data_IF_770565828010
#
_entry.id   IF_770565828010
#
_cell.length_a   1.000
_cell.length_b   1.000
_cell.length_c   1.000
_cell.angle_alpha   90.00
_cell.angle_beta   90.00
_cell.angle_gamma   90.00
#
_symmetry.space_group_name_H-M   'P 1'
#
loop_
_entity.id
_entity.type
_entity.pdbx_description
1 polymer ?
#
# COMPACT_ATOMS: atom_id res chain seq x y z
N UNK A 1 -8.97 -32.16 23.54
CA UNK A 1 -10.27 -32.32 22.98
C UNK A 1 -11.20 -33.69 22.84
N UNK A 2 -11.80 -34.10 23.48
CA UNK A 2 -12.68 -34.89 23.67
C UNK A 2 -13.69 -34.72 22.61
N UNK A 3 -13.75 -36.29 21.78
CA UNK A 3 -15.12 -36.28 20.46
C UNK A 3 -16.30 -35.33 20.90
N UNK A 4 -16.48 -35.95 22.22
CA UNK A 4 -18.12 -35.36 22.30
C UNK A 4 -18.36 -33.43 22.71
N UNK A 5 -17.52 -33.13 22.24
CA UNK A 5 -17.36 -31.63 22.72
C UNK A 5 -17.45 -30.61 21.39
N UNK A 6 -17.50 -31.53 20.43
CA UNK A 6 -17.59 -31.43 19.01
C UNK A 6 -18.82 -30.83 18.32
N UNK A 7 -18.98 -29.58 17.80
CA UNK A 7 -20.62 -29.10 17.36
C UNK A 7 -20.31 -29.30 15.83
N UNK A 8 -21.44 -30.24 15.09
CA UNK A 8 -21.10 -30.94 13.51
C UNK A 8 -22.44 -29.81 12.84
N UNK A 9 -21.94 -29.28 11.81
CA UNK A 9 -22.46 -28.18 11.24
C UNK A 9 -23.26 -28.80 9.98
N UNK A 10 -22.67 -29.95 9.74
CA UNK A 10 -23.52 -31.00 8.84
C UNK A 10 -24.12 -32.41 8.65
N UNK A 11 -25.12 -32.13 9.15
CA UNK A 11 -26.16 -33.61 9.68
C UNK A 11 -27.39 -33.44 10.03
N UNK A 12 -27.85 -32.71 9.23
CA UNK A 12 -29.54 -32.54 9.49
C UNK A 12 -30.37 -32.65 7.85
N UNK A 13 -30.51 -33.87 7.75
CA UNK A 13 -31.78 -34.43 6.41
C UNK A 13 -31.83 -33.94 5.38
N UNK A 14 -31.67 -32.57 4.76
CA UNK A 14 -32.14 -32.17 3.53
C UNK A 14 -31.24 -31.23 2.72
N UNK A 15 -29.71 -31.53 3.14
CA UNK A 15 -28.68 -30.69 2.00
C UNK A 15 -27.95 -31.19 0.71
N UNK A 16 -28.63 -30.70 -0.12
CA UNK A 16 -28.63 -31.29 -1.65
C UNK A 16 -27.64 -30.88 -2.02
N UNK A 17 -25.94 -31.64 -1.87
CA UNK A 17 -24.77 -31.31 -1.82
C UNK A 17 -24.55 -31.72 -3.71
N UNK A 18 -24.19 -31.12 -4.17
CA UNK A 18 -23.59 -31.48 -5.87
C UNK A 18 -22.32 -31.22 -6.06
N UNK A 19 -21.99 -31.69 -6.75
CA UNK A 19 -20.51 -31.77 -7.08
C UNK A 19 -19.92 -30.24 -7.94
N UNK A 20 -19.15 -29.58 -8.06
CA UNK A 20 -19.14 -28.97 -8.65
C UNK A 20 -16.95 -28.58 -8.92
N UNK A 21 -16.95 -29.73 -9.97
CA UNK A 21 -15.61 -29.72 -10.42
C UNK A 21 -15.75 -29.58 -12.07
N UNK A 22 -14.28 -30.13 -12.48
CA UNK A 22 -13.39 -29.05 -13.39
C UNK A 22 -14.18 -30.09 -14.72
N UNK A 23 -15.31 -30.94 -14.90
CA UNK A 23 -16.24 -31.85 -15.82
C UNK A 23 -17.16 -30.10 -16.48
N UNK A 24 -17.33 -29.17 -15.39
CA UNK A 24 -17.89 -28.07 -16.17
C UNK A 24 -17.39 -27.60 -17.29
N UNK A 25 -15.85 -27.75 -17.03
CA UNK A 25 -15.04 -27.50 -18.32
C UNK A 25 -14.30 -28.27 -19.01
N UNK A 26 -15.03 -29.79 -19.12
CA UNK A 26 -14.65 -30.72 -20.14
C UNK A 26 -13.70 -31.58 -19.25
N UNK A 27 -13.45 -31.54 -17.89
CA UNK A 27 -12.12 -32.03 -17.56
C UNK A 27 -12.74 -33.26 -16.89
N UNK A 28 -11.97 -34.24 -15.75
CA UNK A 28 -12.05 -35.70 -15.59
C UNK A 28 -12.39 -35.83 -14.26
N UNK A 29 -11.92 -34.58 -13.26
CA UNK A 29 -11.64 -34.46 -11.98
C UNK A 29 -13.45 -35.18 -11.66
N UNK A 30 -13.34 -35.87 -10.78
CA UNK A 30 -14.97 -36.37 -9.73
C UNK A 30 -14.62 -36.57 -8.41
N UNK A 31 -15.64 -35.76 -7.87
CA UNK A 31 -15.59 -35.29 -5.89
C UNK A 31 -16.99 -35.92 -5.34
N UNK A 32 -16.89 -36.63 -4.56
CA UNK A 32 -18.10 -37.05 -3.72
C UNK A 32 -18.19 -36.37 -2.19
N UNK A 33 -18.94 -36.14 -1.74
CA UNK A 33 -19.37 -35.92 -0.40
C UNK A 33 -20.58 -36.74 0.44
N UNK A 34 -19.87 -37.31 1.07
CA UNK A 34 -21.35 -38.45 2.07
C UNK A 34 -20.94 -38.12 3.23
N UNK A 35 -22.08 -37.83 3.75
CA UNK A 35 -22.71 -37.84 5.16
C UNK A 35 -23.10 -38.93 6.13
N UNK A 36 -22.31 -39.26 7.32
CA UNK A 36 -22.71 -40.28 7.86
C UNK A 36 -23.94 -40.45 8.56
N UNK A 37 -24.02 -41.51 8.54
CA UNK A 37 -25.61 -41.72 9.13
C UNK A 37 -26.30 -41.03 10.40
N UNK A 38 -25.23 -40.87 11.24
CA UNK A 38 -25.33 -39.60 12.27
C UNK A 38 -25.45 -38.84 12.13
N UNK A 39 -24.75 -37.97 11.17
CA UNK A 39 -24.83 -36.27 10.96
C UNK A 39 -24.05 -36.04 11.65
N UNK A 40 -22.93 -36.77 11.69
CA UNK A 40 -21.81 -36.24 12.56
C UNK A 40 -20.21 -36.19 11.86
N UNK A 41 -20.57 -36.99 10.73
CA UNK A 41 -18.88 -37.03 10.06
C UNK A 41 -19.63 -36.64 8.39
N UNK A 42 -18.61 -35.68 7.58
CA UNK A 42 -18.77 -35.96 6.27
C UNK A 42 -17.42 -36.45 5.88
N UNK A 43 -17.78 -37.12 4.64
CA UNK A 43 -16.65 -37.75 4.20
C UNK A 43 -15.99 -37.12 2.67
N UNK A 44 -15.50 -36.88 2.41
CA UNK A 44 -15.11 -36.07 0.99
C UNK A 44 -13.88 -37.05 0.62
N UNK A 45 -14.34 -37.27 -0.96
CA UNK A 45 -13.56 -38.18 -1.42
C UNK A 45 -13.44 -38.10 -3.10
N UNK A 46 -12.63 -38.45 -4.14
CA UNK A 46 -12.66 -38.56 -5.31
C UNK A 46 -11.31 -38.53 -6.15
N UNK A 47 -11.59 -38.83 -7.49
CA UNK A 47 -10.18 -38.36 -8.42
C UNK A 47 -10.30 -36.95 -8.53
N UNK A 48 -8.80 -36.87 -8.71
CA UNK A 48 -8.53 -35.57 -9.36
C UNK A 48 -7.72 -35.68 -10.54
N UNK A 49 -7.57 -35.23 -11.83
CA UNK A 49 -7.27 -35.71 -13.19
C UNK A 49 -6.64 -34.54 -13.31
N UNK A 50 -5.22 -33.76 -13.22
CA UNK A 50 -4.50 -32.85 -13.48
C UNK A 50 -4.24 -32.55 -14.53
N UNK A 51 -4.12 -33.92 -15.61
CA UNK A 51 -3.66 -34.10 -16.98
C UNK A 51 -4.79 -33.26 -17.96
N UNK A 52 -6.13 -33.23 -17.79
CA UNK A 52 -7.18 -33.41 -19.24
C UNK A 52 -7.05 -31.70 -19.54
N UNK A 53 -6.28 -30.77 -18.08
CA UNK A 53 -6.33 -29.40 -18.13
C UNK A 53 -5.25 -28.66 -18.46
N UNK A 54 -4.13 -29.69 -18.93
CA UNK A 54 -2.93 -28.94 -18.97
C UNK A 54 -2.23 -28.33 -17.39
N UNK A 55 -2.91 -29.23 -16.77
CA UNK A 55 -2.20 -29.30 -15.15
C UNK A 55 -2.77 -28.72 -13.68
N UNK A 56 -4.32 -27.93 -14.19
CA UNK A 56 -4.81 -27.79 -13.44
C UNK A 56 -6.27 -28.55 -12.90
N UNK A 57 -6.22 -29.12 -12.23
CA UNK A 57 -7.40 -30.41 -11.77
C UNK A 57 -8.20 -29.66 -10.73
N UNK A 58 -9.13 -29.74 -10.21
CA UNK A 58 -9.88 -29.18 -9.18
C UNK A 58 -11.57 -29.96 -8.85
N UNK A 59 -11.66 -30.48 -7.99
CA UNK A 59 -12.55 -31.25 -7.29
C UNK A 59 -13.17 -30.62 -6.21
N UNK A 60 -14.55 -30.17 -6.32
CA UNK A 60 -14.95 -29.94 -4.96
C UNK A 60 -16.98 -29.92 -5.02
N UNK A 61 -17.04 -29.82 -3.85
CA UNK A 61 -18.44 -29.76 -3.16
C UNK A 61 -19.26 -28.65 -2.83
N UNK A 62 -20.77 -28.31 -3.26
CA UNK A 62 -21.33 -27.16 -2.91
C UNK A 62 -22.51 -27.47 -2.94
N UNK A 63 -23.50 -26.86 -1.81
CA UNK A 63 -24.97 -27.16 -1.34
C UNK A 63 -25.93 -26.16 -3.17
N UNK A 64 -27.01 -27.38 -2.81
CA UNK A 64 -27.79 -26.87 -4.07
C UNK A 64 -28.56 -25.36 -4.10
N UNK A 65 -28.91 -25.68 -2.53
CA UNK A 65 -29.87 -23.94 -2.02
C UNK A 65 -28.42 -22.73 -2.42
N UNK A 66 -29.02 -22.04 -2.87
CA UNK A 66 -28.33 -20.83 -3.29
C UNK A 66 -27.78 -20.04 -1.84
N UNK A 67 -28.97 -19.73 -0.70
CA UNK A 67 -29.08 -19.25 0.57
C UNK A 67 -28.39 -20.14 1.55
N UNK A 68 -27.56 -20.75 2.11
CA UNK A 68 -27.44 -21.90 3.12
C UNK A 68 -27.17 -20.43 4.10
N UNK A 69 -28.02 -20.30 4.83
CA UNK A 69 -28.20 -19.55 6.40
C UNK A 69 -27.71 -20.56 7.89
N UNK A 70 -26.34 -20.85 7.80
CA UNK A 70 -25.53 -21.43 8.93
C UNK A 70 -25.20 -19.86 9.70
N UNK A 71 -26.01 -20.32 11.10
CA UNK A 71 -25.70 -19.54 12.05
C UNK A 71 -24.31 -20.51 13.12
N UNK A 72 -23.34 -19.83 12.92
CA UNK A 72 -21.74 -20.44 12.98
C UNK A 72 -21.26 -19.67 14.58
N UNK A 73 -22.22 -19.03 15.21
CA UNK A 73 -21.58 -18.02 16.30
C UNK A 73 -21.13 -19.85 18.01
N UNK A 74 -22.02 -20.08 17.59
CA UNK A 74 -21.50 -21.00 18.42
C UNK A 74 -19.85 -21.96 18.48
N UNK A 75 -19.49 -22.12 17.36
CA UNK A 75 -18.11 -22.46 16.27
C UNK A 75 -17.37 -21.74 16.75
N UNK A 76 -15.48 -22.34 17.52
CA UNK A 76 -15.28 -21.76 17.09
C UNK A 76 -13.77 -22.51 15.74
N UNK A 77 -14.06 -22.87 14.83
CA UNK A 77 -12.75 -23.64 13.55
C UNK A 77 -13.58 -24.55 13.25
N UNK A 78 -12.59 -25.44 11.88
CA UNK A 78 -12.93 -26.17 11.62
C UNK A 78 -11.88 -27.41 12.24
N UNK A 79 -12.60 -28.85 11.92
CA UNK A 79 -11.47 -30.22 12.61
C UNK A 79 -11.56 -30.94 11.29
N UNK A 80 -10.36 -30.81 10.65
CA UNK A 80 -10.18 -31.39 9.79
C UNK A 80 -8.94 -33.04 9.70
N UNK A 81 -9.93 -34.12 9.84
CA UNK A 81 -9.00 -35.22 9.90
C UNK A 81 -8.29 -35.69 8.61
N UNK A 82 -6.82 -35.85 7.95
CA UNK A 82 -6.95 -36.19 6.99
C UNK A 82 -6.09 -38.22 7.02
N UNK A 83 -7.28 -38.79 5.81
CA UNK A 83 -6.90 -40.12 5.96
C UNK A 83 -5.94 -40.31 5.10
N UNK A 84 -4.57 -41.07 5.33
CA UNK A 84 -3.67 -41.17 4.50
C UNK A 84 -3.85 -42.31 3.58
N UNK A 85 -3.69 -42.42 2.30
CA UNK A 85 -3.53 -43.63 1.91
C UNK A 85 -2.52 -44.37 1.81
N UNK A 86 -2.63 -45.58 2.48
CA UNK A 86 -1.50 -46.69 2.77
C UNK A 86 0.21 -46.66 2.85
N UNK A 87 0.32 -47.30 4.00
CA UNK A 87 1.81 -46.99 4.12
C UNK A 87 2.83 -47.61 3.25
N UNK A 88 3.81 -46.93 2.41
CA UNK A 88 4.52 -47.24 1.35
C UNK A 88 5.24 -46.19 0.63
N UNK A 89 5.32 -45.06 0.22
CA UNK A 89 5.58 -44.73 -0.90
C UNK A 89 5.96 -43.12 0.04
N UNK A 90 7.38 -43.07 0.17
CA UNK A 90 7.57 -41.56 1.06
C UNK A 90 7.93 -40.09 -0.01
N UNK A 91 7.46 -40.77 -1.75
CA UNK A 91 7.34 -39.65 -2.95
C UNK A 91 5.96 -39.33 -3.20
N UNK A 92 5.17 -39.56 -2.28
CA UNK A 92 3.71 -39.13 -2.36
C UNK A 92 3.17 -38.52 -1.28
N UNK A 93 4.32 -37.54 -1.00
CA UNK A 93 3.40 -36.26 0.24
C UNK A 93 2.58 -35.51 -0.16
N UNK A 94 0.91 -35.40 -0.06
CA UNK A 94 0.14 -34.94 -1.07
C UNK A 94 0.04 -33.60 -0.02
N UNK A 95 -0.33 -32.43 -0.80
CA UNK A 95 -0.38 -31.12 -0.19
C UNK A 95 -1.74 -30.88 -0.47
N UNK A 96 -2.58 -30.78 0.37
CA UNK A 96 -3.90 -30.37 0.63
C UNK A 96 -4.49 -28.83 1.06
N UNK A 97 -5.17 -28.10 -0.32
CA UNK A 97 -5.32 -26.57 0.14
C UNK A 97 -6.98 -27.23 0.40
N UNK A 98 -7.78 -26.48 1.44
CA UNK A 98 -8.87 -26.85 1.91
C UNK A 98 -9.13 -25.05 1.94
N UNK A 99 -10.24 -24.53 0.57
CA UNK A 99 -10.88 -23.08 0.33
C UNK A 99 -12.47 -23.69 0.69
N UNK A 100 -12.42 -22.68 1.66
CA UNK A 100 -14.34 -22.82 2.35
C UNK A 100 -14.56 -21.09 1.85
N UNK A 101 -15.42 -20.86 0.15
CA UNK A 101 -16.10 -19.96 -0.09
C UNK A 101 -17.28 -19.73 -0.65
N UNK A 102 -18.14 -18.35 -0.10
CA UNK A 102 -19.59 -18.20 0.04
C UNK A 102 -19.76 -17.80 -2.16
N UNK A 103 -18.51 -17.89 -2.71
CA UNK A 103 -18.68 -17.09 -3.85
C UNK A 103 -18.81 -18.60 -4.94
N UNK A 104 -19.74 -18.22 -5.70
CA UNK A 104 -19.45 -19.62 -6.69
C UNK A 104 -18.71 -19.40 -7.85
N UNK A 105 -17.64 -20.38 -8.04
CA UNK A 105 -16.76 -20.16 -8.59
C UNK A 105 -17.22 -19.91 -10.47
N UNK A 106 -16.33 -18.85 -10.94
CA UNK A 106 -17.18 -18.36 -12.51
C UNK A 106 -16.58 -19.37 -13.81
N UNK A 107 -17.54 -19.29 -15.06
CA UNK A 107 -17.14 -19.88 -15.98
C UNK A 107 -16.23 -19.15 -16.88
N UNK A 108 -14.94 -19.74 -16.89
CA UNK A 108 -14.15 -18.59 -17.83
C UNK A 108 -14.51 -19.09 -19.41
N UNK A 109 -14.83 -17.67 -19.51
CA UNK A 109 -15.56 -18.03 -21.26
C UNK A 109 -14.52 -18.64 -21.74
N UNK A 110 -14.91 -19.77 -22.92
CA UNK A 110 -14.23 -20.23 -24.04
C UNK A 110 -13.05 -18.94 -24.85
N UNK A 111 -12.31 -19.17 -25.08
CA UNK A 111 -10.99 -18.24 -25.69
C UNK A 111 -10.95 -19.58 -27.08
N UNK A 112 -11.50 -19.07 -27.92
CA UNK A 112 -12.00 -19.68 -29.15
C UNK A 112 -11.71 -18.91 -30.70
N UNK A 113 -11.44 -17.13 -30.37
CA UNK A 113 -11.40 -16.48 -31.24
C UNK A 113 -10.54 -15.21 -30.68
N UNK A 114 -9.13 -15.37 -30.29
CA UNK A 114 -8.07 -14.45 -30.73
C UNK A 114 -6.54 -14.73 -30.85
N UNK A 115 -5.57 -14.43 -31.95
CA UNK A 115 -4.29 -14.88 -32.11
C UNK A 115 -3.54 -14.38 -30.53
N UNK A 116 -2.31 -15.38 -30.43
CA UNK A 116 -1.03 -15.90 -29.54
C UNK A 116 -0.72 -14.05 -29.24
N UNK A 117 -1.08 -13.53 -28.21
CA UNK A 117 -0.50 -12.72 -27.17
C UNK A 117 0.04 -13.64 -26.45
N UNK A 118 1.14 -14.31 -26.07
CA UNK A 118 1.25 -14.73 -24.35
C UNK A 118 1.29 -13.78 -23.65
N UNK A 119 -0.36 -13.80 -23.16
CA UNK A 119 -0.74 -13.28 -21.49
C UNK A 119 -0.13 -13.58 -20.74
N UNK A 120 1.60 -13.54 -20.51
CA UNK A 120 2.22 -14.16 -19.21
C UNK A 120 0.82 -13.81 -17.89
N UNK A 121 0.49 -14.82 -17.57
CA UNK A 121 -0.58 -14.86 -16.12
C UNK A 121 -0.06 -14.64 -15.54
N UNK A 122 0.70 -13.90 -15.12
CA UNK A 122 1.53 -13.09 -14.20
C UNK A 122 0.18 -12.27 -13.65
N UNK A 123 -0.79 -12.67 -12.34
CA UNK A 123 -1.15 -12.18 -11.69
C UNK A 123 -0.61 -11.05 -11.13
N UNK A 124 -0.24 -9.69 -11.96
CA UNK A 124 1.10 -8.82 -12.01
C UNK A 124 0.54 -7.91 -11.04
N UNK A 125 1.75 -8.03 -9.84
CA UNK A 125 1.29 -7.19 -8.35
C UNK A 125 0.98 -6.26 -9.33
N UNK A 126 -0.25 -5.35 -8.53
CA UNK A 126 -0.68 -4.04 -8.44
C UNK A 126 0.27 -2.76 -8.32
N UNK A 127 1.29 -3.37 -8.12
CA UNK A 127 2.64 -2.48 -8.07
C UNK A 127 3.17 -2.03 -9.42
N UNK A 128 3.01 -3.08 -10.30
CA UNK A 128 3.82 -2.84 -11.80
C UNK A 128 2.66 -1.86 -12.73
N UNK A 129 1.37 -1.47 -11.94
CA UNK A 129 0.59 -0.83 -13.04
C UNK A 129 0.65 0.34 -12.20
N UNK A 130 0.85 0.42 -10.93
CA UNK A 130 1.10 1.60 -10.33
C UNK A 130 1.82 2.38 -10.56
N UNK A 131 3.46 1.79 -10.53
CA UNK A 131 4.82 2.37 -11.02
C UNK A 131 4.34 2.99 -12.44
N UNK A 132 4.17 2.49 -13.55
CA UNK A 132 3.74 2.72 -14.56
C UNK A 132 2.82 3.85 -15.03
N UNK A 133 1.80 4.05 -13.88
CA UNK A 133 0.59 5.11 -13.96
C UNK A 133 1.64 6.38 -13.49
N UNK A 134 2.43 6.00 -12.37
CA UNK A 134 3.46 7.20 -12.00
C UNK A 134 4.69 8.03 -13.13
N UNK A 135 4.87 6.69 -13.54
CA UNK A 135 5.55 7.31 -14.85
C UNK A 135 4.96 7.99 -16.01
N UNK A 136 3.57 7.86 -16.40
CA UNK A 136 2.85 8.29 -17.40
C UNK A 136 2.17 9.43 -16.95
N UNK A 137 1.78 9.95 -15.83
CA UNK A 137 1.37 10.52 -15.58
C UNK A 137 2.31 11.79 -15.36
N UNK A 138 3.37 11.79 -15.17
CA UNK A 138 4.83 12.62 -14.88
C UNK A 138 5.29 13.24 -16.18
N UNK A 139 5.13 11.79 -17.24
CA UNK A 139 5.15 12.38 -18.41
C UNK A 139 4.33 13.05 -19.37
N UNK A 140 2.91 13.31 -18.71
CA UNK A 140 2.24 13.71 -19.69
C UNK A 140 2.18 15.26 -19.29
N UNK A 141 2.43 15.57 -18.12
CA UNK A 141 2.66 16.90 -17.35
C UNK A 141 3.86 17.69 -17.78
N UNK A 142 5.17 16.78 -18.15
CA UNK A 142 6.48 17.71 -18.71
C UNK A 142 6.68 17.81 -20.04
N UNK A 143 5.13 17.19 -20.76
CA UNK A 143 5.30 17.67 -22.13
C UNK A 143 5.25 19.27 -22.19
N UNK A 144 3.44 19.63 -21.31
CA UNK A 144 3.43 20.85 -22.35
C UNK A 144 4.28 21.98 -20.83
N UNK A 145 4.56 21.24 -19.72
CA UNK A 145 5.80 22.04 -18.95
C UNK A 145 6.78 22.43 -19.69
N UNK A 146 7.45 21.57 -20.74
CA UNK A 146 9.12 21.68 -21.57
C UNK A 146 8.43 22.71 -22.90
N UNK A 147 7.46 22.31 -23.34
CA UNK A 147 7.08 23.43 -24.29
C UNK A 147 6.53 24.71 -24.00
N UNK A 148 6.08 25.20 -22.29
CA UNK A 148 5.78 26.27 -22.34
C UNK A 148 7.08 27.17 -20.57
N UNK A 149 7.97 25.84 -20.89
CA UNK A 149 9.01 26.19 -19.86
C UNK A 149 8.49 26.58 -18.36
N UNK A 150 7.63 25.97 -17.65
CA UNK A 150 6.74 26.21 -16.60
C UNK A 150 7.05 25.36 -15.74
N UNK A 151 7.22 25.89 -14.69
CA UNK A 151 7.41 24.56 -13.17
C UNK A 151 6.08 24.80 -12.72
N UNK A 152 4.99 25.57 -12.60
CA UNK A 152 3.74 25.99 -12.37
C UNK A 152 2.73 24.29 -12.10
N UNK A 153 3.37 23.35 -13.27
CA UNK A 153 2.91 22.27 -13.05
C UNK A 153 3.52 21.17 -12.22
N UNK A 154 5.00 21.38 -12.07
CA UNK A 154 5.75 20.57 -11.23
C UNK A 154 4.66 19.95 -9.98
N UNK A 155 4.64 21.19 -8.73
CA UNK A 155 3.98 20.59 -7.61
C UNK A 155 2.70 19.86 -7.63
N UNK A 156 2.03 20.36 -8.88
CA UNK A 156 0.58 19.63 -9.15
C UNK A 156 0.68 18.11 -9.69
N UNK A 157 1.48 17.81 -10.08
CA UNK A 157 2.05 16.48 -10.79
C UNK A 157 2.15 15.62 -9.79
N UNK A 158 3.41 16.04 -9.15
CA UNK A 158 3.14 15.31 -7.97
C UNK A 158 2.32 15.03 -6.91
N UNK A 159 1.38 15.78 -7.00
CA UNK A 159 0.50 15.60 -6.15
C UNK A 159 -0.81 15.04 -6.11
N UNK A 160 -1.12 14.93 -8.24
CA UNK A 160 -1.97 14.18 -9.03
C UNK A 160 -1.25 12.98 -8.86
N UNK A 161 -0.34 12.35 -8.97
CA UNK A 161 0.57 11.13 -8.99
C UNK A 161 0.50 10.10 -8.10
N UNK A 162 0.29 11.02 -6.94
CA UNK A 162 0.10 10.14 -5.48
C UNK A 162 -1.19 9.78 -5.46
N UNK A 163 -2.49 10.74 -5.41
CA UNK A 163 -3.45 10.42 -5.47
C UNK A 163 -3.93 9.89 -6.52
N UNK A 164 -3.27 9.54 -7.79
CA UNK A 164 -3.56 7.99 -8.54
C UNK A 164 -2.70 6.91 -8.55
N UNK A 165 -1.97 6.80 -8.05
CA UNK A 165 -1.18 5.77 -7.90
C UNK A 165 -1.90 4.72 -6.06
N UNK A 166 -1.99 5.88 -5.67
CA UNK A 166 -3.39 5.33 -4.54
C UNK A 166 -4.39 4.83 -5.12
N UNK A 167 -4.83 5.59 -5.86
CA UNK A 167 -6.69 5.08 -5.84
C UNK A 167 -6.54 3.77 -6.82
N UNK A 168 -5.15 3.82 -7.88
CA UNK A 168 -5.61 2.81 -8.89
C UNK A 168 -4.91 1.25 -7.87
N UNK A 169 -3.76 1.55 -7.16
CA UNK A 169 -3.81 0.68 -6.27
C UNK A 169 -4.84 0.01 -5.65
N UNK A 170 -5.38 0.90 -5.08
CA UNK A 170 -6.89 0.13 -4.03
C UNK A 170 -8.02 -0.15 -4.94
N UNK A 171 -8.00 0.54 -5.86
CA UNK A 171 -9.45 -0.23 -7.15
C UNK A 171 -9.00 -1.03 -7.90
N UNK A 172 -8.33 -0.91 -8.53
CA UNK A 172 -7.49 -1.68 -9.68
C UNK A 172 -7.34 -3.39 -9.45
N UNK A 173 -7.33 -3.92 -8.50
CA UNK A 173 -7.63 -5.53 -7.92
C UNK A 173 -9.11 -5.40 -7.87
N UNK A 174 -10.38 -4.85 -7.40
CA UNK A 174 -11.76 -5.16 -7.45
C UNK A 174 -11.88 -4.92 -8.89
N UNK A 175 -11.69 -3.92 -9.70
CA UNK A 175 -12.02 -3.80 -11.00
C UNK A 175 -11.65 -4.60 -11.79
N UNK A 176 -10.59 -5.29 -11.89
CA UNK A 176 -9.87 -6.45 -12.79
C UNK A 176 -11.06 -7.63 -12.26
N UNK A 177 -11.31 -7.62 -11.19
CA UNK A 177 -12.69 -8.95 -10.50
C UNK A 177 -14.13 -9.00 -10.47
N UNK A 178 -14.18 -7.52 -11.01
CA UNK A 178 -15.34 -7.11 -10.95
C UNK A 178 -16.48 -7.51 -12.45
N UNK A 179 -17.24 -8.45 -12.32
CA UNK A 179 -18.39 -8.51 -13.33
C UNK A 179 -19.66 -7.84 -13.25
N UNK A 180 -19.13 -6.24 -13.68
CA UNK A 180 -20.23 -5.55 -13.92
C UNK A 180 -20.12 -4.18 -13.00
N UNK A 181 -21.16 -3.28 -13.19
CA UNK A 181 -21.29 -2.17 -12.41
C UNK A 181 -21.08 -1.91 -11.31
N UNK A 182 -20.14 -1.51 -10.43
CA UNK A 182 -19.65 -1.48 -9.22
C UNK A 182 -19.61 -0.22 -8.56
N UNK A 183 -20.57 -0.37 -7.60
CA UNK A 183 -20.97 1.16 -6.53
C UNK A 183 -19.52 1.68 -5.88
N UNK A 184 -19.60 2.53 -5.40
CA UNK A 184 -18.49 3.08 -4.70
C UNK A 184 -17.72 2.18 -3.21
N UNK A 185 -19.31 1.81 -2.63
CA UNK A 185 -19.11 1.40 -1.30
C UNK A 185 -18.87 -0.44 -1.91
N UNK A 186 -19.78 -1.04 -2.69
CA UNK A 186 -18.87 -2.00 -2.86
C UNK A 186 -17.61 -2.25 -3.10
N UNK A 187 -16.87 -1.47 -4.06
CA UNK A 187 -15.24 -0.99 -3.93
C UNK A 187 -14.47 -0.97 -2.44
N UNK A 188 -15.25 -0.41 -1.91
CA UNK A 188 -14.51 -0.27 -0.42
C UNK A 188 -14.51 -1.45 0.24
N UNK A 189 -15.87 -2.02 0.51
CA UNK A 189 -16.11 -3.09 0.87
C UNK A 189 -15.24 -4.81 0.26
N UNK A 190 -14.59 -4.00 -0.24
CA UNK A 190 -13.76 -5.35 -0.87
C UNK A 190 -12.60 -5.46 -0.20
N UNK A 191 -12.11 -4.25 0.57
CA UNK A 191 -10.65 -4.11 0.60
C UNK A 191 -10.29 -4.33 1.82
N UNK A 192 -9.31 -4.35 2.54
CA UNK A 192 -8.93 -4.61 4.20
C UNK A 192 -8.81 -3.63 4.26
N UNK A 193 -8.90 -3.19 5.64
CA UNK A 193 -9.06 -1.82 6.45
C UNK A 193 -7.97 -1.21 6.23
N UNK A 194 -7.03 -1.82 6.69
CA UNK A 194 -5.42 -1.44 6.64
C UNK A 194 -4.69 -0.83 5.12
N UNK A 195 -5.32 -1.11 4.22
CA UNK A 195 -5.10 -0.99 3.13
C UNK A 195 -5.99 0.39 2.55
N UNK A 196 -7.55 0.80 3.15
CA UNK A 196 -7.59 1.93 2.67
C UNK A 196 -7.20 2.91 3.82
N UNK A 197 -7.02 2.75 4.96
CA UNK A 197 -5.89 3.58 6.08
C UNK A 197 -5.22 4.19 5.90
N UNK A 198 -3.70 2.75 5.22
CA UNK A 198 -2.73 3.77 4.51
C UNK A 198 -2.57 5.16 3.20
N UNK A 199 -3.89 4.11 2.59
CA UNK A 199 -4.20 4.44 1.31
C UNK A 199 -4.55 6.50 1.75
N UNK A 200 -5.46 6.27 2.79
CA UNK A 200 -5.83 7.40 2.99
C UNK A 200 -4.86 8.53 3.92
N UNK A 201 -4.17 7.85 4.49
CA UNK A 201 -3.04 8.59 5.17
C UNK A 201 -1.89 9.21 4.17
N UNK A 202 -1.77 8.79 3.09
CA UNK A 202 -0.97 8.78 2.27
C UNK A 202 -1.67 10.61 1.30
N UNK A 203 -2.60 10.13 1.15
CA UNK A 203 -3.55 10.75 0.37
C UNK A 203 -3.69 12.22 1.15
N UNK A 204 -4.01 12.53 2.56
CA UNK A 204 -4.41 12.96 3.24
C UNK A 204 -3.48 14.28 3.72
N UNK A 205 -2.07 13.40 3.92
CA UNK A 205 -0.95 14.37 3.88
C UNK A 205 -0.43 14.84 2.61
N UNK A 206 -0.28 13.81 1.32
CA UNK A 206 -0.52 14.65 -0.10
C UNK A 206 -1.71 16.31 -0.43
N UNK A 207 -2.63 15.98 -0.45
CA UNK A 207 -4.16 16.92 -0.40
C UNK A 207 -3.29 18.31 0.87
N UNK A 208 -2.96 18.20 2.00
CA UNK A 208 -2.22 18.72 2.50
C UNK A 208 -0.97 19.40 2.65
N UNK A 209 -0.27 18.73 1.87
CA UNK A 209 0.95 19.37 1.03
C UNK A 209 1.10 19.98 -0.06
N UNK A 210 0.01 19.09 -1.06
CA UNK A 210 -0.26 20.06 -2.26
C UNK A 210 -0.87 21.17 -2.21
N UNK A 211 -2.03 21.55 -1.83
CA UNK A 211 -2.82 22.56 -1.04
C UNK A 211 -1.58 23.79 -0.91
N UNK A 212 -0.56 23.48 -0.15
CA UNK A 212 0.18 24.61 0.65
C UNK A 212 1.00 25.27 -0.76
N UNK A 213 1.45 23.92 -1.10
CA UNK A 213 2.29 24.09 -2.18
C UNK A 213 1.90 25.11 -3.28
N UNK A 214 1.03 24.73 -3.79
CA UNK A 214 -0.05 24.96 -5.16
C UNK A 214 0.01 26.78 -4.33
N UNK A 215 -0.83 26.73 -3.26
CA UNK A 215 -1.04 28.36 -3.02
C UNK A 215 -0.18 29.18 -2.77
N UNK A 216 1.21 28.69 -2.45
CA UNK A 216 3.07 29.42 -2.99
C UNK A 216 3.17 29.40 -4.23
N UNK A 217 2.98 28.64 -5.05
CA UNK A 217 2.90 28.66 -6.14
C UNK A 217 2.45 29.78 -7.32
N UNK A 218 0.95 29.98 -6.67
CA UNK A 218 0.36 31.27 -7.40
C UNK A 218 0.68 32.36 -6.61
N UNK A 219 1.17 32.18 -5.63
CA UNK A 219 1.43 33.52 -4.67
C UNK A 219 2.94 34.18 -4.95
N UNK A 220 4.01 33.26 -5.37
CA UNK A 220 5.26 34.04 -5.35
C UNK A 220 5.81 33.58 -6.74
N UNK A 221 4.66 32.88 -7.73
CA UNK A 221 5.07 33.42 -9.33
C UNK A 221 6.54 32.51 -10.32
N UNK A 222 7.09 32.08 -9.46
CA UNK A 222 8.46 31.33 -9.93
C UNK A 222 9.55 30.66 -8.67
N UNK A 223 10.07 29.50 -9.28
CA UNK A 223 10.65 28.75 -8.14
C UNK A 223 12.37 28.24 -8.32
N UNK A 224 12.98 29.54 -8.14
CA UNK A 224 14.71 29.24 -8.05
C UNK A 224 15.16 28.40 -8.72
N UNK A 225 14.77 26.82 -8.03
CA UNK A 225 15.61 25.44 -8.20
C UNK A 225 15.05 25.52 -9.87
N UNK A 226 14.15 25.98 -10.89
CA UNK A 226 13.84 25.47 -11.82
C UNK A 226 14.90 26.11 -12.94
N UNK A 227 15.27 27.71 -12.82
CA UNK A 227 15.74 28.44 -13.50
C UNK A 227 16.56 28.18 -14.63
N UNK A 228 17.93 27.31 -13.58
CA UNK A 228 18.99 26.82 -14.79
C UNK A 228 18.59 25.83 -15.97
N UNK A 229 17.65 25.14 -15.75
CA UNK A 229 16.74 23.71 -16.12
C UNK A 229 15.63 24.01 -17.22
N UNK A 230 15.03 25.21 -16.85
CA UNK A 230 13.70 24.97 -17.08
C UNK A 230 14.08 25.29 -19.10
N UNK A 231 15.29 26.15 -19.61
CA UNK A 231 15.32 25.88 -20.80
C UNK A 231 16.08 24.40 -21.16
N UNK A 232 16.39 23.34 -20.65
CA UNK A 232 16.91 22.21 -21.66
C UNK A 232 15.90 21.49 -21.25
N UNK A 233 15.28 21.06 -22.24
CA UNK A 233 13.75 20.18 -21.92
C UNK A 233 14.18 18.87 -21.80
N UNK A 234 15.40 17.84 -21.92
CA UNK A 234 15.75 16.85 -21.56
C UNK A 234 15.84 16.97 -20.06
N UNK A 235 16.51 18.14 -19.69
CA UNK A 235 17.06 18.33 -18.31
C UNK A 235 15.72 18.07 -17.52
N UNK A 236 14.76 18.97 -17.80
CA UNK A 236 13.75 19.41 -17.39
C UNK A 236 12.79 18.44 -17.36
N UNK A 237 12.65 17.81 -18.63
CA UNK A 237 11.89 15.84 -18.26
C UNK A 237 12.47 15.14 -17.56
N UNK A 238 13.90 15.25 -16.96
CA UNK A 238 14.43 13.86 -16.55
C UNK A 238 14.19 14.80 -14.71
N UNK A 239 13.39 15.91 -14.45
CA UNK A 239 12.99 16.21 -13.13
C UNK A 239 11.76 15.61 -13.21
N UNK A 240 10.71 15.47 -14.15
CA UNK A 240 9.80 14.60 -13.73
C UNK A 240 9.80 13.30 -13.43
N UNK A 241 10.37 12.64 -14.35
CA UNK A 241 11.10 11.22 -13.97
C UNK A 241 11.65 11.04 -12.32
N UNK A 242 12.23 11.57 -12.31
CA UNK A 242 12.52 11.68 -10.72
C UNK A 242 11.20 12.12 -9.78
N UNK A 243 10.67 13.13 -10.06
CA UNK A 243 9.59 13.10 -9.69
C UNK A 243 9.02 11.71 -9.22
N UNK A 244 8.48 11.20 -10.16
CA UNK A 244 7.75 9.79 -10.61
C UNK A 244 8.82 8.79 -9.75
N UNK A 245 9.92 8.68 -9.70
CA UNK A 245 10.87 7.61 -9.14
C UNK A 245 10.27 8.20 -7.66
N UNK A 246 10.46 9.65 -7.33
CA UNK A 246 10.35 9.59 -5.67
C UNK A 246 8.76 9.17 -5.19
N UNK A 247 8.02 9.70 -5.70
CA UNK A 247 6.89 8.90 -5.35
C UNK A 247 6.51 7.38 -5.65
N UNK A 248 7.25 7.20 -6.15
CA UNK A 248 7.11 5.25 -6.10
C UNK A 248 7.47 4.45 -5.02
N UNK A 249 8.72 5.15 -4.75
CA UNK A 249 9.48 5.00 -3.32
C UNK A 249 8.81 5.19 -2.36
N UNK A 250 8.41 6.51 -1.96
CA UNK A 250 7.21 6.75 -1.10
C UNK A 250 6.44 6.22 -0.55
N UNK A 251 5.22 5.90 -1.91
CA UNK A 251 4.39 5.21 -2.26
C UNK A 251 4.76 3.74 -2.08
N UNK A 252 5.72 3.24 -2.05
CA UNK A 252 5.92 1.69 -1.63
C UNK A 252 5.30 0.92 -0.67
N UNK A 253 5.02 1.11 0.21
CA UNK A 253 4.15 0.34 1.86
C UNK A 253 3.26 0.60 1.11
N UNK A 254 2.32 1.47 0.48
CA UNK A 254 0.81 2.02 0.15
C UNK A 254 0.77 0.57 -1.09
N UNK A 255 1.32 0.66 -2.21
CA UNK A 255 1.78 -0.15 -3.40
C UNK A 255 1.63 -1.25 -3.01
N UNK A 256 2.38 -2.00 -2.44
CA UNK A 256 3.10 -2.87 -1.69
C UNK A 256 1.75 -3.90 -1.10
N UNK A 257 1.07 -3.19 -0.11
CA UNK A 257 -0.06 -3.29 0.88
C UNK A 257 -0.96 -3.61 -0.18
N UNK A 258 -1.63 -2.63 -1.33
CA UNK A 258 -2.40 -2.55 -1.83
C UNK A 258 -2.68 -4.04 -2.97
N UNK A 259 -1.22 -4.59 -3.36
CA UNK A 259 -1.36 -5.69 -4.12
C UNK A 259 -1.77 -6.72 -3.41
N UNK A 260 -1.79 -6.78 -2.27
CA UNK A 260 -2.05 -7.73 -1.23
C UNK A 260 -3.76 -8.18 -1.71
N UNK A 261 -4.25 -9.57 -2.04
CA UNK A 261 -5.46 -9.71 -1.90
C UNK A 261 -6.37 -9.74 0.15
N UNK A 262 -7.28 -8.66 0.16
CA UNK A 262 -7.74 -8.81 1.26
C UNK A 262 -8.18 -9.93 2.07
N UNK A 263 -8.50 -11.23 1.40
CA UNK A 263 -8.39 -12.69 2.14
C UNK A 263 -7.34 -12.86 2.73
N UNK A 264 -5.81 -12.76 2.38
CA UNK A 264 -4.73 -12.85 3.15
C UNK A 264 -4.69 -11.75 4.02
N UNK A 265 -5.53 -10.79 4.13
CA UNK A 265 -5.22 -10.03 5.41
C UNK A 265 -6.47 -10.15 6.40
N UNK A 266 -7.31 -10.86 6.10
CA UNK A 266 -8.10 -11.57 7.38
C UNK A 266 -7.34 -12.02 8.53
N UNK A 267 -6.14 -12.53 8.32
CA UNK A 267 -6.31 -12.81 9.89
C UNK A 267 -5.20 -11.95 10.77
N UNK A 268 -5.15 -10.37 9.77
CA UNK A 268 -4.28 -9.50 10.69
C UNK A 268 -5.12 -8.83 11.57
N UNK A 269 -5.30 -9.00 12.91
CA UNK A 269 -5.95 -8.66 13.95
C UNK A 269 -5.29 -7.13 14.22
N UNK A 270 -6.02 -5.78 14.80
CA UNK A 270 -5.27 -4.53 15.23
C UNK A 270 -4.28 -5.20 16.64
N UNK A 271 -3.25 -4.44 16.09
CA UNK A 271 -1.83 -5.12 16.81
C UNK A 271 -1.15 -3.65 17.45
N UNK A 272 -0.28 -3.75 18.23
CA UNK A 272 0.41 -2.71 18.97
C UNK A 272 1.12 -1.74 17.75
N UNK A 273 2.08 -2.86 16.61
CA UNK A 273 2.55 -1.29 15.48
C UNK A 273 1.45 -1.23 15.00
N UNK A 274 -0.20 -1.32 14.95
CA UNK A 274 -1.13 -0.41 13.83
C UNK A 274 -1.16 0.92 14.67
N UNK A 275 -1.25 0.63 16.31
CA UNK A 275 -1.16 1.96 17.16
C UNK A 275 -0.33 2.56 17.58
N UNK A 276 1.09 2.35 17.46
CA UNK A 276 2.50 2.93 17.01
C UNK A 276 2.21 3.52 15.79
N UNK A 277 2.28 3.08 14.71
CA UNK A 277 2.30 3.29 13.29
C UNK A 277 1.27 4.51 13.22
N UNK A 278 -0.05 4.36 13.46
CA UNK A 278 -0.81 5.82 13.68
C UNK A 278 -0.40 6.58 14.28
N UNK A 279 -0.06 6.38 15.93
CA UNK A 279 0.38 7.38 16.23
C UNK A 279 1.72 8.32 16.10
N UNK A 280 2.10 7.38 15.78
CA UNK A 280 3.47 8.89 14.43
C UNK A 280 3.34 9.44 13.39
N UNK A 281 1.78 8.49 12.38
CA UNK A 281 1.50 9.29 11.45
C UNK A 281 0.99 10.96 11.73
N UNK A 282 0.08 10.63 13.08
CA UNK A 282 -0.42 11.66 13.59
C UNK A 282 -0.09 12.82 14.08
N UNK A 283 0.97 12.27 15.41
CA UNK A 283 2.24 13.03 15.65
C UNK A 283 3.26 13.95 14.37
N UNK A 284 3.28 13.33 13.67
CA UNK A 284 4.28 13.73 12.42
C UNK A 284 3.68 14.56 11.47
N UNK A 285 2.08 14.31 11.08
CA UNK A 285 1.25 15.41 10.45
C UNK A 285 1.06 16.82 11.02
N UNK A 286 0.79 16.47 12.64
CA UNK A 286 0.71 17.81 13.62
C UNK A 286 1.89 18.50 13.40
N UNK A 287 3.06 17.89 13.69
CA UNK A 287 3.96 18.77 14.01
C UNK A 287 4.47 19.30 12.67
N UNK A 288 4.12 19.09 11.28
CA UNK A 288 4.58 19.01 10.24
C UNK A 288 3.31 20.16 10.02
N UNK A 289 2.35 20.28 9.90
CA UNK A 289 1.44 21.00 9.64
C UNK A 289 1.23 22.22 10.73
N UNK A 290 1.65 22.46 12.01
CA UNK A 290 2.21 23.63 12.89
C UNK A 290 3.12 24.15 12.28
N UNK A 291 4.47 23.38 12.05
CA UNK A 291 5.76 24.01 11.42
C UNK A 291 5.29 24.93 10.06
N UNK A 292 4.50 24.87 9.40
CA UNK A 292 3.69 25.24 8.19
C UNK A 292 3.23 26.29 8.50
N UNK A 293 2.56 26.15 9.20
CA UNK A 293 1.73 27.24 9.64
C UNK A 293 2.08 28.49 10.13
N UNK A 294 3.04 27.98 11.16
CA UNK A 294 4.06 28.80 12.01
C UNK A 294 4.68 29.78 10.75
N UNK A 295 5.29 29.41 9.89
CA UNK A 295 5.98 29.57 9.14
C UNK A 295 5.63 30.53 7.66
N UNK A 296 4.47 29.75 7.78
CA UNK A 296 3.48 30.53 6.64
C UNK A 296 3.00 32.24 7.12
N UNK A 297 2.82 32.17 8.34
CA UNK A 297 2.01 33.56 8.52
C UNK A 297 3.64 34.63 9.33
N UNK A 298 4.39 33.70 9.95
CA UNK A 298 5.34 34.41 9.58
C UNK A 298 5.91 35.12 8.47
N UNK A 299 6.34 34.40 7.53
CA UNK A 299 6.23 34.96 5.90
C UNK A 299 5.60 35.86 5.43
N UNK A 300 3.91 36.03 5.52
CA UNK A 300 2.85 36.85 5.41
C UNK A 300 3.27 38.23 6.13
N UNK A 301 3.14 37.91 7.66
CA UNK A 301 3.50 38.97 8.57
C UNK A 301 4.83 39.90 8.49
N UNK A 302 5.97 39.23 7.71
CA UNK A 302 7.17 39.81 7.02
C UNK A 302 6.85 40.90 5.35
N UNK A 303 5.70 40.25 4.84
CA UNK A 303 5.33 40.78 3.17
C UNK A 303 4.38 42.17 4.08
N UNK A 304 3.39 41.84 5.32
CA UNK A 304 3.23 42.97 5.42
C UNK A 304 3.95 43.79 6.87
N UNK A 305 5.14 43.73 6.74
CA UNK A 305 5.98 44.84 7.43
C UNK A 305 5.89 44.95 8.91
N UNK A 306 4.89 43.95 9.24
CA UNK A 306 4.60 43.35 10.99
C UNK A 306 5.60 42.87 11.59
N UNK A 307 7.04 42.33 10.81
CA UNK A 307 7.97 41.47 11.41
C UNK A 307 9.16 41.64 10.70
N UNK A 308 9.90 42.98 11.53
CA UNK A 308 11.58 42.97 10.99
C UNK A 308 12.87 42.12 11.11
N UNK A 309 12.21 41.19 11.98
CA UNK A 309 13.37 40.15 12.30
C UNK A 309 13.94 39.56 11.19
N UNK A 310 15.30 39.26 11.21
CA UNK A 310 16.08 38.52 9.72
C UNK A 310 15.37 37.08 9.70
N UNK A 311 15.19 36.29 10.76
CA UNK A 311 14.68 34.52 10.71
C UNK A 311 13.35 34.54 12.31
N UNK A 312 12.89 33.73 11.61
CA UNK A 312 12.00 33.10 12.55
C UNK A 312 12.53 32.42 13.75
N UNK A 313 12.26 32.68 14.61
CA UNK A 313 12.63 32.28 16.00
C UNK A 313 11.80 31.97 17.50
N UNK A 314 10.80 31.90 16.71
CA UNK A 314 9.76 31.90 17.80
C UNK A 314 8.45 30.23 17.77
N UNK A 315 7.62 29.71 18.75
CA UNK A 315 7.23 28.75 18.82
C UNK A 315 8.01 27.18 18.52
N UNK A 316 8.00 26.20 17.12
CA UNK A 316 8.33 25.27 17.05
C UNK A 316 9.77 25.96 15.89
N UNK A 317 10.13 26.74 16.08
CA UNK A 317 11.41 27.27 15.58
C UNK A 317 12.24 27.79 16.47
N UNK A 318 11.60 27.55 17.54
CA UNK A 318 12.30 28.53 18.71
C UNK A 318 13.77 27.75 19.13
N UNK A 319 14.97 29.47 19.27
CA UNK A 319 15.80 29.03 19.75
C UNK A 319 16.23 27.59 20.92
N UNK A 320 15.82 27.25 22.00
CA UNK A 320 15.95 26.16 22.45
C UNK A 320 16.24 24.83 22.13
N UNK A 321 17.49 24.46 22.71
CA UNK A 321 18.07 23.21 22.21
C UNK A 321 17.22 22.14 21.83
N UNK A 322 15.91 21.92 22.31
CA UNK A 322 15.02 20.60 21.79
C UNK A 322 14.18 20.94 20.70
N UNK A 323 13.63 22.11 20.38
CA UNK A 323 13.54 22.50 18.65
C UNK A 323 14.51 22.64 17.57
N UNK A 324 13.98 21.41 16.76
CA UNK A 324 14.75 21.13 15.47
C UNK A 324 14.33 22.43 14.56
N UNK A 325 15.69 23.30 13.89
CA UNK A 325 15.98 23.96 12.53
C UNK A 325 14.39 23.53 11.70
N UNK A 326 14.24 22.59 11.54
CA UNK A 326 13.39 21.78 10.71
C UNK A 326 12.51 21.08 11.13
N UNK A 327 11.22 21.52 11.70
CA UNK A 327 11.00 20.66 12.27
C UNK A 327 9.19 20.39 11.62
N UNK A 328 9.57 20.85 10.18
CA UNK A 328 8.45 20.86 9.24
C UNK A 328 8.82 19.17 8.61
N UNK A 329 10.26 19.11 8.49
CA UNK A 329 11.29 18.05 7.50
C UNK A 329 10.87 16.72 8.94
N UNK A 330 11.07 16.79 9.90
CA UNK A 330 11.02 16.03 10.91
C UNK A 330 9.52 15.55 10.99
N UNK A 331 8.33 16.30 10.63
CA UNK A 331 7.18 15.68 11.05
C UNK A 331 7.43 14.84 9.43
N UNK A 332 7.50 15.46 8.63
CA UNK A 332 7.52 14.64 7.03
C UNK A 332 8.21 13.13 6.97
N UNK A 333 9.57 13.04 7.97
CA UNK A 333 9.75 12.17 8.02
C UNK A 333 8.91 11.17 9.09
N UNK A 334 8.62 11.35 10.43
CA UNK A 334 8.01 10.83 11.59
C UNK A 334 6.68 10.01 10.48
N UNK A 335 5.99 10.96 10.05
CA UNK A 335 4.86 10.27 9.31
C UNK A 335 5.49 9.41 8.10
N UNK A 336 5.65 9.28 7.25
CA UNK A 336 6.58 8.27 6.49
C UNK A 336 7.04 6.99 7.77
N UNK A 337 7.38 6.77 8.63
CA UNK A 337 8.03 6.33 9.45
C UNK A 337 6.57 5.66 10.19
N UNK A 338 5.69 6.35 10.58
CA UNK A 338 4.45 5.83 11.22
C UNK A 338 3.42 4.75 9.96
N UNK A 339 3.35 5.11 8.90
CA UNK A 339 2.99 4.46 7.71
C UNK A 339 3.51 3.84 7.51
N UNK A 340 5.03 3.58 7.24
CA UNK A 340 5.86 2.21 7.29
C UNK A 340 5.75 0.84 8.25
N UNK A 341 5.29 1.86 9.34
CA UNK A 341 5.55 1.02 10.69
C UNK A 341 4.37 0.09 10.98
N UNK A 342 3.23 0.79 10.47
CA UNK A 342 1.83 0.24 10.19
C UNK A 342 1.72 -0.89 9.05
N UNK A 343 2.52 -0.45 7.82
CA UNK A 343 2.19 -1.34 6.76
C UNK A 343 3.40 -2.31 7.02
N UNK A 344 4.14 -2.43 7.48
CA UNK A 344 5.86 -3.67 7.51
C UNK A 344 4.72 -4.50 8.77
N UNK A 345 4.34 -4.02 9.31
CA UNK A 345 2.98 -5.15 10.77
C UNK A 345 2.29 -5.68 9.61
N UNK A 346 1.82 -5.51 8.56
CA UNK A 346 0.72 -6.05 7.61
C UNK A 346 1.69 -7.09 7.35
N UNK A 347 3.14 -6.47 6.24
CA UNK A 347 3.95 -6.95 5.18
C UNK A 347 4.31 -8.10 5.63
N UNK A 348 4.44 -7.86 6.98
CA UNK A 348 5.61 -9.25 7.82
C UNK A 348 4.64 -10.61 7.95
N UNK A 349 3.42 -10.34 8.25
CA UNK A 349 2.58 -12.07 8.07
C UNK A 349 2.55 -12.96 6.93
N UNK A 350 2.72 -14.10 6.95
CA UNK A 350 3.26 -15.16 6.14
C UNK A 350 2.35 -15.21 4.71
N UNK A 351 0.45 -14.98 5.24
CA UNK A 351 -0.72 -15.37 4.21
C UNK A 351 -0.11 -13.43 2.99
N UNK A 352 0.55 -12.43 3.78
CA UNK A 352 0.71 -11.26 2.91
C UNK A 352 1.94 -11.93 1.98
N UNK A 353 2.70 -12.51 2.68
CA UNK A 353 4.37 -12.89 1.68
C UNK A 353 3.73 -13.42 0.88
N UNK A 354 2.89 -14.38 0.83
CA UNK A 354 2.40 -15.50 -0.31
C UNK A 354 1.47 -14.75 -0.95
N UNK A 355 0.71 -13.67 -0.27
CA UNK A 355 -0.28 -12.89 -1.47
C UNK A 355 0.86 -11.79 -2.42
N UNK A 356 1.66 -11.84 -1.96
CA UNK A 356 2.90 -10.98 -3.04
C UNK A 356 3.62 -12.19 -3.80
N UNK A 357 3.52 -13.54 -3.69
CA UNK A 357 4.25 -14.29 -4.56
C UNK A 357 5.55 -14.44 -3.75
N UNK A 358 5.85 -13.89 -2.68
CA UNK A 358 6.80 -14.44 -1.87
C UNK A 358 6.56 -15.64 -1.36
N UNK A 359 7.94 -16.62 -1.03
CA UNK A 359 7.25 -18.31 -0.97
C UNK A 359 7.46 -18.15 0.69
N UNK A 360 7.09 -17.16 1.38
CA UNK A 360 7.26 -16.94 3.16
C UNK A 360 8.76 -17.10 3.21
N UNK A 361 8.81 -17.17 4.88
CA UNK A 361 10.13 -17.05 6.12
C UNK A 361 11.05 -15.90 6.11
N UNK A 362 12.25 -15.83 6.39
CA UNK A 362 13.19 -14.83 6.44
C UNK A 362 13.61 -13.71 5.14
N UNK A 363 13.78 -14.61 4.15
CA UNK A 363 13.80 -14.09 2.95
C UNK A 363 12.71 -12.71 2.61
N UNK A 364 11.25 -13.27 3.06
CA UNK A 364 9.96 -12.91 2.61
C UNK A 364 10.02 -11.50 3.69
N UNK A 365 10.49 -11.84 4.89
CA UNK A 365 10.06 -10.91 5.77
C UNK A 365 11.40 -9.85 6.05
N UNK A 366 12.39 -9.95 5.18
CA UNK A 366 13.13 -9.39 4.57
C UNK A 366 13.16 -8.09 3.56
N UNK A 367 12.41 -8.94 2.25
CA UNK A 367 12.22 -8.24 1.23
C UNK A 367 10.64 -7.19 1.61
N UNK A 368 9.46 -7.88 2.51
CA UNK A 368 8.46 -7.01 2.86
C UNK A 368 9.06 -5.55 3.49
N UNK A 369 9.96 -6.39 4.34
CA UNK A 369 10.12 -5.26 5.67
C UNK A 369 11.01 -3.96 4.91
N UNK A 370 12.18 -4.72 4.03
CA UNK A 370 12.55 -3.20 3.14
C UNK A 370 11.47 -2.37 2.25
N UNK A 371 10.77 -2.93 1.11
CA UNK A 371 9.28 -2.47 1.14
C UNK A 371 8.88 -1.30 1.53
N UNK A 372 8.40 -1.65 2.93
CA UNK A 372 7.77 -0.96 3.92
C UNK A 372 9.02 0.65 4.37
N UNK A 373 10.38 -0.21 4.53
CA UNK A 373 11.23 1.08 5.05
C UNK A 373 11.82 1.93 4.26
N UNK A 374 11.72 1.50 2.29
CA UNK A 374 11.56 2.17 1.34
C UNK A 374 10.97 3.88 1.72
N UNK A 375 10.11 3.97 2.24
CA UNK A 375 9.27 5.59 2.35
C UNK A 375 9.80 5.95 3.25
N UNK A 376 10.45 5.72 4.79
CA UNK A 376 11.19 6.82 5.45
C UNK A 376 12.69 7.11 5.06
N UNK A 377 13.10 5.63 4.56
CA UNK A 377 13.80 6.04 4.35
C UNK A 377 14.96 6.97 2.85
N UNK A 378 13.94 7.12 1.96
CA UNK A 378 13.96 7.59 0.72
C UNK A 378 13.29 9.51 0.86
N UNK A 379 12.70 9.57 2.24
CA UNK A 379 12.39 10.87 2.49
C UNK A 379 12.78 11.67 3.47
N UNK A 380 13.98 10.67 4.57
CA UNK A 380 15.20 10.95 5.25
C UNK A 380 16.27 11.14 4.29
N UNK A 381 16.46 10.67 3.22
CA UNK A 381 17.63 10.79 2.70
C UNK A 381 17.20 11.60 1.31
N UNK A 382 16.70 12.18 0.89
CA UNK A 382 16.30 13.61 0.21
C UNK A 382 15.87 14.61 0.75
N UNK A 383 15.64 15.11 2.12
CA UNK A 383 15.09 15.96 3.58
C UNK A 383 16.47 16.34 3.81
N UNK A 384 17.51 15.26 4.05
CA UNK A 384 18.90 15.68 4.82
C UNK A 384 20.18 15.70 3.82
N UNK A 385 20.03 14.72 2.11
CA UNK A 385 21.24 15.05 1.59
C UNK A 385 21.08 15.84 0.74
N UNK A 386 19.75 15.63 -0.16
CA UNK A 386 19.76 16.26 -1.76
C UNK A 386 19.16 17.75 -1.79
N UNK A 387 17.96 17.94 -1.30
CA UNK A 387 16.88 18.69 -1.23
C UNK A 387 16.10 19.53 -0.29
N UNK A 388 16.37 19.00 0.83
CA UNK A 388 15.60 19.49 1.85
C UNK A 388 16.30 20.19 2.68
N UNK A 389 17.02 20.35 3.87
CA UNK A 389 18.04 20.63 4.27
C UNK A 389 19.46 21.10 3.92
N UNK A 390 20.36 21.17 3.34
CA UNK A 390 21.28 21.19 1.89
C UNK A 390 20.77 22.13 1.08
N UNK A 391 20.02 22.74 0.91
CA UNK A 391 19.43 23.64 -0.61
C UNK A 391 19.03 25.01 0.51
N UNK A 392 18.39 24.75 1.58
CA UNK A 392 17.95 25.57 2.58
C UNK A 392 19.10 26.06 3.69
N UNK A 393 20.26 25.37 3.80
CA UNK A 393 21.14 25.73 4.62
C UNK A 393 22.33 26.66 3.49
N UNK A 394 22.21 26.08 2.44
CA UNK A 394 23.06 26.83 1.43
C UNK A 394 22.55 28.11 1.26
N UNK A 395 21.38 28.14 1.19
CA UNK A 395 20.86 30.09 0.80
C UNK A 395 20.72 30.55 2.58
N UNK A 396 20.64 30.31 3.21
CA UNK A 396 20.82 30.96 4.65
C UNK A 396 22.25 31.25 4.96
N UNK A 397 23.04 30.59 4.36
CA UNK A 397 24.58 30.49 4.83
C UNK A 397 25.02 31.99 3.37
N UNK A 398 24.67 31.75 2.77
CA UNK A 398 24.60 32.50 1.26
C UNK A 398 24.50 34.26 2.36
N UNK A 399 23.26 34.08 3.09
CA UNK A 399 22.51 35.77 3.36
C UNK A 399 22.89 35.83 4.47
N UNK A 400 23.58 35.32 5.33
CA UNK A 400 23.50 35.82 6.61
C UNK A 400 25.01 34.96 7.22
N UNK A 401 25.42 33.85 6.58
CA UNK A 401 27.13 33.59 7.19
C UNK A 401 27.93 34.53 7.72
N UNK A 402 27.79 35.82 7.63
CA UNK A 402 28.97 36.61 7.90
C UNK A 402 28.36 37.13 9.68
N UNK A 403 26.97 37.14 9.59
CA UNK A 403 26.41 37.14 11.29
C UNK A 403 26.85 36.36 12.26
N UNK A 404 27.27 36.83 13.13
CA UNK A 404 27.61 35.98 14.55
C UNK A 404 26.32 35.90 15.05
N UNK A 405 25.00 36.37 15.61
CA UNK A 405 24.06 35.30 15.54
C UNK A 405 23.50 34.43 15.05
N UNK A 406 23.77 34.40 13.38
CA UNK A 406 23.92 33.48 12.67
C UNK A 406 24.15 32.09 12.66
N UNK A 407 25.02 32.05 13.44
CA UNK A 407 26.39 31.48 13.51
C UNK A 407 26.17 30.72 14.59
N UNK A 408 26.04 31.75 15.90
CA UNK A 408 25.89 31.05 17.27
C UNK A 408 24.30 30.26 17.35
N UNK A 409 23.64 30.51 16.64
CA UNK A 409 22.30 29.93 16.33
C UNK A 409 22.24 28.47 15.53
N UNK A 410 23.07 28.87 14.60
CA UNK A 410 23.52 27.22 14.12
C UNK A 410 24.30 26.08 14.72
N UNK A 411 25.03 26.56 15.39
CA UNK A 411 25.90 25.92 16.14
C UNK A 411 25.21 25.04 17.60
N UNK A 412 23.86 25.97 18.16
CA UNK A 412 23.46 25.69 19.31
C UNK A 412 21.74 25.13 19.29
N UNK A 413 21.53 24.98 17.90
CA UNK A 413 20.06 24.18 17.36
C UNK A 413 20.13 23.00 16.42
N UNK A 414 19.65 21.75 17.00
CA UNK A 414 19.78 20.73 16.01
C UNK A 414 19.33 20.80 14.71
N UNK A 415 19.57 20.20 13.99
CA UNK A 415 18.95 19.86 12.20
C UNK A 415 17.63 19.36 12.72
N UNK A 416 17.39 18.52 13.19
CA UNK A 416 16.33 17.29 13.03
C UNK A 416 16.14 16.86 14.74
N UNK A 417 16.87 16.65 14.88
CA UNK A 417 17.13 15.80 16.50
C UNK A 417 18.50 15.70 17.29
N UNK A 418 17.61 16.62 18.59
CA UNK A 418 19.00 16.73 19.44
C UNK A 418 19.85 15.71 19.55
N UNK A 419 21.33 15.91 19.83
CA UNK A 419 22.56 15.29 20.16
C UNK A 419 22.79 14.56 18.92
N UNK A 420 21.93 14.07 17.54
CA UNK A 420 22.02 12.66 16.74
C UNK A 420 22.38 12.86 15.33
N UNK A 421 21.10 14.65 15.25
CA UNK A 421 21.63 15.71 14.09
C UNK A 421 21.57 16.71 14.07
#
# INVERSE_FOLDING_TARGET
>A
MTVDDRLYLYGGDKLNWRASDDRVRKGKSQSYLTISKDGKTASFNGTLDTQTLGGAGFASQRTADEDLCLDLSAYDGIVLSLVGCGDGDEKLKKKYALTLSDVKAEKRISDDDDEEEEEEDDGGMTVVPSVAAAFAIQALFAVPSTIYQSERFYDISGSVTVLAVGGLGLFLPALRSASGSMTWSSLLKTRHWRQIALTAMAMVWTIRLGSYLFQRVLSHGTDSRFDKIRNRPLVFASAFAAQATWVSAIMMPVIALNAVPSAAMLSASFGLFDLLGFSLWAAGLTLEATADRQKGRWLEGRRLKQHDEPFLSDGLFSFWSVAPRFPNYLGEITLWTGLATVAASALARRPVQLGLGLGGGAAGIMTTTALALLSPAMTTFLLTQVSGIPLSEAKYDDRYGDREDYRSWKRNTPRLLPGVW
#
